data_IF_078159816976
#
_entry.id   IF_078159816976
#
_cell.length_a   1.000
_cell.length_b   1.000
_cell.length_c   1.000
_cell.angle_alpha   90.00
_cell.angle_beta   90.00
_cell.angle_gamma   90.00
#
_symmetry.space_group_name_H-M   'P 1'
#
loop_
_entity.id
_entity.type
_entity.pdbx_description
1 polymer ?
#
# COMPACT_ATOMS: atom_id res chain seq x y z
N UNK A 1 -6.07 37.68 -68.49
CA UNK A 1 -6.78 35.93 -68.70
C UNK A 1 -5.53 35.24 -68.50
N UNK A 2 -5.34 34.08 -68.04
CA UNK A 2 -4.90 32.69 -67.98
C UNK A 2 -4.74 32.43 -66.22
N UNK A 3 -5.61 31.35 -65.79
CA UNK A 3 -5.66 30.30 -64.76
C UNK A 3 -4.45 29.42 -64.90
N UNK A 4 -4.11 29.19 -63.70
CA UNK A 4 -4.03 27.51 -63.41
C UNK A 4 -2.50 27.05 -62.76
N UNK A 5 -2.77 26.71 -61.51
CA UNK A 5 -1.85 25.68 -60.63
C UNK A 5 -1.84 24.74 -61.36
N UNK A 6 -1.39 23.63 -60.70
CA UNK A 6 -0.13 23.46 -59.17
C UNK A 6 1.21 23.23 -59.32
N UNK A 7 1.97 23.15 -58.37
CA UNK A 7 2.72 21.85 -58.47
C UNK A 7 2.90 21.78 -56.39
N UNK A 8 2.88 20.39 -55.68
CA UNK A 8 3.13 19.95 -54.50
C UNK A 8 4.20 20.12 -54.47
N UNK A 9 4.71 19.34 -53.36
CA UNK A 9 5.31 19.04 -52.56
C UNK A 9 6.49 19.41 -51.81
N UNK A 10 6.79 19.24 -50.24
CA UNK A 10 7.40 19.16 -49.50
C UNK A 10 8.52 20.18 -48.82
N UNK A 11 8.49 21.02 -48.10
CA UNK A 11 9.80 20.59 -47.27
C UNK A 11 9.25 21.59 -46.23
N UNK A 12 8.84 20.89 -44.62
CA UNK A 12 8.69 21.13 -43.65
C UNK A 12 9.55 21.16 -42.72
N UNK A 13 10.27 22.57 -42.94
CA UNK A 13 11.35 22.79 -41.83
C UNK A 13 11.33 22.09 -40.67
N UNK A 14 12.85 20.98 -40.76
CA UNK A 14 12.57 20.43 -39.17
C UNK A 14 13.27 21.36 -37.89
N UNK A 15 12.44 21.30 -37.09
CA UNK A 15 12.99 21.71 -36.11
C UNK A 15 12.34 20.78 -34.64
N UNK A 16 13.48 20.22 -34.77
CA UNK A 16 14.14 19.38 -33.50
C UNK A 16 13.72 19.03 -31.85
N UNK A 17 14.40 18.20 -31.86
CA UNK A 17 13.84 17.76 -30.53
C UNK A 17 12.34 17.88 -29.69
N UNK A 18 11.49 16.75 -30.04
CA UNK A 18 10.86 16.11 -28.89
C UNK A 18 12.00 14.67 -29.10
N UNK A 19 12.22 14.97 -27.31
CA UNK A 19 13.23 13.86 -26.59
C UNK A 19 12.68 12.18 -26.90
N UNK A 20 13.18 11.99 -26.86
CA UNK A 20 13.42 10.46 -26.57
C UNK A 20 13.30 10.07 -24.96
N UNK A 21 11.86 9.97 -24.36
CA UNK A 21 11.70 9.92 -22.75
C UNK A 21 12.06 8.37 -23.15
N UNK A 22 13.44 8.11 -22.90
CA UNK A 22 13.76 7.01 -21.81
C UNK A 22 13.58 7.25 -20.49
N UNK A 23 12.22 7.30 -20.39
CA UNK A 23 11.83 6.87 -19.05
C UNK A 23 12.09 5.65 -18.15
N UNK A 24 13.90 5.51 -17.62
CA UNK A 24 13.76 4.35 -17.10
C UNK A 24 12.55 4.14 -15.83
N UNK A 25 12.08 2.97 -16.04
CA UNK A 25 10.53 2.48 -16.03
C UNK A 25 11.25 2.54 -14.20
N UNK A 26 11.01 3.56 -13.68
CA UNK A 26 11.28 3.60 -12.35
C UNK A 26 10.32 2.68 -11.86
N UNK A 27 10.78 1.93 -11.17
CA UNK A 27 10.06 0.26 -10.80
C UNK A 27 8.75 0.84 -10.02
N UNK A 28 7.49 1.02 -10.68
CA UNK A 28 6.53 1.73 -9.91
C UNK A 28 5.96 0.95 -8.95
N UNK A 29 5.71 -0.57 -8.94
CA UNK A 29 5.51 -1.61 -8.28
C UNK A 29 6.00 -3.15 -8.26
N UNK A 30 7.22 -2.80 -7.62
CA UNK A 30 8.09 -4.48 -7.17
C UNK A 30 7.21 -5.19 -6.24
N UNK A 31 6.09 -4.74 -5.72
CA UNK A 31 5.43 -5.79 -5.26
C UNK A 31 3.85 -5.80 -4.92
N UNK A 32 3.04 -6.56 -4.79
CA UNK A 32 1.13 -6.74 -5.11
C UNK A 32 0.74 -7.61 -4.36
N UNK A 33 0.06 -7.25 -3.91
CA UNK A 33 -1.03 -8.15 -2.64
C UNK A 33 -2.00 -9.25 -4.01
N UNK A 34 -1.95 -10.01 -3.92
CA UNK A 34 -2.94 -11.17 -4.24
C UNK A 34 -4.46 -10.92 -3.78
N UNK A 35 -5.19 -10.65 -5.04
CA UNK A 35 -6.83 -10.85 -4.94
C UNK A 35 -7.54 -11.48 -4.25
N UNK A 36 -6.83 -12.65 -4.15
CA UNK A 36 -7.49 -14.26 -3.63
C UNK A 36 -7.37 -14.64 -2.10
N UNK A 37 -6.62 -13.10 -1.53
CA UNK A 37 -5.79 -13.21 -0.17
C UNK A 37 -7.47 -13.30 0.33
N UNK A 38 -7.73 -14.26 1.88
CA UNK A 38 -8.30 -13.58 2.85
C UNK A 38 -8.06 -12.42 3.63
N UNK A 39 -8.83 -11.67 4.06
CA UNK A 39 -8.67 -10.69 5.05
C UNK A 39 -8.04 -11.27 6.19
N UNK A 40 -8.33 -12.07 7.01
CA UNK A 40 -7.61 -12.97 7.49
C UNK A 40 -5.90 -12.90 7.78
N UNK A 41 -5.32 -13.43 6.68
CA UNK A 41 -4.59 -13.67 6.38
C UNK A 41 -3.88 -12.18 5.54
N UNK A 42 -4.18 -11.46 5.36
CA UNK A 42 -3.67 -10.08 5.33
C UNK A 42 -3.65 -9.64 6.39
N UNK A 43 -4.30 -9.34 7.10
CA UNK A 43 -4.21 -9.17 8.61
C UNK A 43 -3.01 -9.62 9.39
N UNK A 44 -3.33 -10.64 9.61
CA UNK A 44 -2.09 -11.64 10.39
C UNK A 44 -0.59 -11.18 9.29
N UNK A 45 -0.49 -10.88 8.16
CA UNK A 45 0.83 -10.95 7.49
C UNK A 45 1.07 -9.07 8.13
N UNK A 46 0.06 -8.85 7.86
CA UNK A 46 0.63 -7.35 8.10
C UNK A 46 0.58 -6.83 10.02
N UNK A 47 -0.03 -7.76 11.13
CA UNK A 47 0.43 -7.50 12.12
C UNK A 47 2.27 -8.19 12.32
N UNK A 48 2.41 -9.19 11.83
CA UNK A 48 3.89 -10.19 11.76
C UNK A 48 4.54 -8.86 11.19
N UNK A 49 4.23 -8.46 10.20
CA UNK A 49 5.20 -6.86 9.69
C UNK A 49 6.04 -6.38 10.31
N UNK A 50 4.01 -5.58 11.33
CA UNK A 50 4.47 -4.50 12.52
C UNK A 50 5.00 -4.95 13.17
N UNK A 51 4.88 -6.08 14.04
CA UNK A 51 5.75 -6.63 14.94
C UNK A 51 7.75 -6.88 14.67
N UNK A 52 7.72 -7.32 13.45
CA UNK A 52 8.83 -7.37 12.93
C UNK A 52 9.47 -5.77 12.88
N UNK A 53 8.69 -4.85 12.79
CA UNK A 53 9.47 -3.58 12.73
C UNK A 53 9.13 -2.79 13.84
N UNK A 54 8.58 -3.44 15.04
CA UNK A 54 8.44 -2.80 16.21
C UNK A 54 9.63 -3.56 16.75
N UNK A 55 10.56 -4.30 16.71
CA UNK A 55 11.63 -4.63 17.09
C UNK A 55 12.97 -3.76 16.48
N UNK A 56 13.04 -3.76 15.27
CA UNK A 56 14.13 -2.96 14.46
C UNK A 56 13.97 -1.55 15.26
N UNK A 57 12.30 -1.29 15.27
CA UNK A 57 12.33 0.28 15.69
C UNK A 57 12.93 0.80 17.57
N UNK A 58 12.64 -0.44 18.02
CA UNK A 58 13.25 -0.33 19.29
C UNK A 58 14.58 -0.61 19.50
N UNK A 59 15.42 -1.24 18.77
CA UNK A 59 16.64 -1.25 18.42
C UNK A 59 17.06 -0.05 17.78
N UNK A 60 16.83 0.55 16.74
CA UNK A 60 17.36 1.86 16.40
C UNK A 60 16.72 3.27 17.39
N UNK A 61 15.96 3.28 18.47
CA UNK A 61 15.66 3.82 19.15
C UNK A 61 16.31 4.14 20.55
N UNK A 62 17.46 2.42 20.69
CA UNK A 62 18.10 2.18 21.83
C UNK A 62 19.67 2.60 21.30
N UNK A 63 20.02 2.99 19.91
CA UNK A 63 21.31 3.35 19.25
C UNK A 63 21.29 4.62 19.26
N UNK A 64 20.23 5.28 19.03
CA UNK A 64 19.95 6.77 18.70
C UNK A 64 19.95 7.82 20.14
N UNK A 65 20.76 8.90 19.88
CA UNK A 65 20.57 10.19 20.55
C UNK A 65 20.13 11.22 20.21
N UNK A 66 19.87 12.04 21.03
CA UNK A 66 18.98 13.34 20.49
C UNK A 66 17.74 13.20 20.21
N UNK A 67 17.72 14.23 19.10
CA UNK A 67 16.38 13.91 18.39
C UNK A 67 15.83 12.67 17.65
N UNK A 68 16.82 11.97 16.85
CA UNK A 68 16.73 10.93 15.94
C UNK A 68 15.95 9.42 17.28
N UNK A 69 15.85 9.63 18.26
CA UNK A 69 15.61 9.19 19.40
C UNK A 69 14.04 9.52 19.86
N UNK A 70 13.24 10.40 19.63
CA UNK A 70 12.40 10.94 19.65
C UNK A 70 11.77 10.47 18.02
N UNK A 71 12.56 10.66 17.17
CA UNK A 71 12.02 9.88 15.66
C UNK A 71 11.48 8.59 16.14
N UNK A 72 12.59 7.88 16.92
CA UNK A 72 12.38 6.14 16.79
C UNK A 72 11.73 5.82 17.86
N UNK A 73 10.95 6.60 19.04
CA UNK A 73 9.73 6.42 19.59
C UNK A 73 8.59 6.94 19.36
N UNK A 74 8.53 8.07 18.52
CA UNK A 74 7.37 7.90 17.65
C UNK A 74 7.05 6.85 16.82
N UNK A 75 8.01 6.11 15.88
CA UNK A 75 7.80 5.03 15.12
C UNK A 75 7.52 3.90 15.52
N UNK A 76 7.87 3.46 16.95
CA UNK A 76 7.38 2.72 18.01
C UNK A 76 6.01 2.84 18.57
N UNK A 77 5.65 4.00 18.38
CA UNK A 77 4.62 3.74 19.33
C UNK A 77 3.31 3.61 18.07
N UNK A 78 3.61 4.52 16.80
CA UNK A 78 2.75 4.05 15.22
C UNK A 78 2.40 2.81 15.01
N UNK A 79 3.52 2.01 15.36
CA UNK A 79 3.57 0.43 15.33
C UNK A 79 2.67 -0.21 16.18
N UNK A 80 3.28 0.11 17.16
CA UNK A 80 2.03 -0.80 18.37
C UNK A 80 0.37 -0.10 18.11
N UNK A 81 -0.15 1.40 17.69
CA UNK A 81 -0.73 1.00 17.58
C UNK A 81 -1.53 0.29 16.14
N UNK A 82 -0.70 0.77 15.07
CA UNK A 82 -1.00 -0.05 13.85
C UNK A 82 -1.53 -2.12 14.17
N UNK A 83 -0.42 -2.44 15.48
CA UNK A 83 -1.09 -3.95 16.01
C UNK A 83 -2.05 -4.16 16.41
N UNK A 84 -2.37 -2.57 17.66
CA UNK A 84 -3.58 -2.98 18.26
C UNK A 84 -5.00 -2.61 17.14
N UNK A 85 -4.93 -1.92 16.14
CA UNK A 85 -5.82 -1.91 15.22
C UNK A 85 -6.22 -2.71 14.41
N UNK A 86 -5.31 -3.61 13.83
CA UNK A 86 -5.27 -4.73 12.83
C UNK A 86 -5.48 -5.75 14.07
N UNK A 87 -5.86 -6.03 15.44
CA UNK A 87 -5.58 -6.99 16.22
C UNK A 87 -7.25 -6.69 16.30
N UNK A 88 -7.43 -5.62 16.17
CA UNK A 88 -9.38 -5.42 16.60
C UNK A 88 -9.93 -5.46 15.41
N UNK A 89 -9.33 -5.38 13.83
CA UNK A 89 -10.07 -5.91 12.77
C UNK A 89 -10.08 -7.47 12.11
N UNK A 90 -9.11 -7.78 12.87
CA UNK A 90 -9.14 -9.27 13.16
C UNK A 90 -10.11 -10.14 14.11
N UNK A 91 -10.35 -9.81 15.50
CA UNK A 91 -11.95 -9.92 16.20
C UNK A 91 -13.30 -9.58 15.73
N UNK A 92 -13.21 -8.58 14.59
CA UNK A 92 -14.44 -8.02 14.47
C UNK A 92 -14.26 -9.02 12.89
N UNK A 93 -13.77 -9.80 12.72
CA UNK A 93 -13.84 -10.70 11.67
C UNK A 93 -14.21 -12.22 11.96
N UNK A 94 -14.06 -12.48 13.32
CA UNK A 94 -14.54 -13.89 14.41
C UNK A 94 -16.41 -13.40 14.50
N UNK A 95 -16.87 -14.40 14.18
CA UNK A 95 -18.40 -14.62 14.50
C UNK A 95 -18.65 -14.00 16.36
N UNK A 96 -19.51 -13.28 16.32
CA UNK A 96 -19.58 -13.25 18.22
C UNK A 96 -19.99 -14.64 18.68
N UNK A 97 -19.47 -15.23 18.98
CA UNK A 97 -19.40 -16.29 19.66
C UNK A 97 -20.83 -16.21 20.91
N UNK A 98 -22.23 -16.38 20.05
CA UNK A 98 -23.46 -16.41 20.64
C UNK A 98 -24.55 -16.84 19.81
N UNK A 99 -24.28 -17.64 19.36
CA UNK A 99 -25.85 -18.60 18.88
C UNK A 99 -25.70 -18.96 20.68
N UNK A 100 -26.92 -18.51 21.73
CA UNK A 100 -27.61 -19.29 22.29
C UNK A 100 -28.31 -19.81 21.75
N UNK A 101 -28.58 -21.19 22.04
CA UNK A 101 -29.22 -22.60 21.30
C UNK A 101 -30.89 -22.21 21.47
N UNK A 102 -31.03 -21.42 20.97
CA UNK A 102 -32.45 -21.10 20.78
C UNK A 102 -33.20 -21.75 19.29
N UNK A 103 -33.35 -23.29 19.43
CA UNK A 103 -34.03 -24.01 18.50
C UNK A 103 -34.44 -25.39 19.57
N UNK A 104 -34.82 -25.06 21.30
CA UNK A 104 -35.40 -26.20 21.93
C UNK A 104 -36.76 -25.95 22.75
N UNK A 105 -37.48 -25.40 22.48
CA UNK A 105 -38.84 -25.04 23.04
C UNK A 105 -40.38 -24.87 22.79
N UNK A 106 -40.44 -24.76 21.25
CA UNK A 106 -41.51 -24.49 20.93
C UNK A 106 -42.31 -25.46 20.47
N UNK A 107 -42.67 -26.87 20.94
CA UNK A 107 -43.21 -27.77 20.76
C UNK A 107 -44.06 -28.31 21.58
N UNK A 108 -45.31 -28.10 22.47
CA UNK A 108 -46.07 -27.99 22.63
C UNK A 108 -47.20 -27.15 22.98
#
# INVERSE_FOLDING_TARGET
MQKVIPNATESQDVSTVDTHQEHPECISRVFTVLPNIDTQSLLCHASETLASLNVMSTDLAGELQGANRSMAMALQQLTELGELLVNRALENLEPPVGTPDASLNNQR
#
